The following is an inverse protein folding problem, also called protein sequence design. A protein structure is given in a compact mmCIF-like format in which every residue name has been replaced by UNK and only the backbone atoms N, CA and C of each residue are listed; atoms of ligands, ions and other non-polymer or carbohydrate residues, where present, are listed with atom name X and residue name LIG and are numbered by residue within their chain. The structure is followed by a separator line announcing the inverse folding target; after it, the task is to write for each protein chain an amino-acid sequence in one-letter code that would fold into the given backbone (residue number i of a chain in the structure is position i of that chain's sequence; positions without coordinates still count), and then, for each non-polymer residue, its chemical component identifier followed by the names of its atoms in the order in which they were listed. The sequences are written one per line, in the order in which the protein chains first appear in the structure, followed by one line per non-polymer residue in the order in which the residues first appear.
data_IF_206729072285
#
_entry.id   IF_206729072285
#
_cell.length_a   1.000
_cell.length_b   1.000
_cell.length_c   1.000
_cell.angle_alpha   90.00
_cell.angle_beta   90.00
_cell.angle_gamma   90.00
#
_symmetry.space_group_name_H-M   'P 1'
#
loop_
_entity.id
_entity.type
_entity.pdbx_description
1 polymer ?
#
# COMPACT_ATOMS: atom_id res chain seq x y z
N UNK A 1 19.78 10.23 28.13
CA UNK A 1 19.08 11.26 28.69
C UNK A 1 17.48 11.22 29.22
N UNK A 2 17.22 9.96 29.02
CA UNK A 2 16.27 9.05 29.54
C UNK A 2 14.85 8.97 29.10
N UNK A 3 15.14 9.53 27.64
CA UNK A 3 14.19 8.90 27.00
C UNK A 3 13.63 7.64 26.66
N UNK A 4 12.39 7.31 26.16
CA UNK A 4 11.92 5.67 25.92
C UNK A 4 12.06 5.47 24.31
N UNK A 5 12.70 4.81 23.42
CA UNK A 5 12.57 4.82 22.50
C UNK A 5 12.62 3.18 21.92
N UNK A 6 12.19 3.40 20.69
CA UNK A 6 11.67 1.37 20.42
C UNK A 6 13.75 1.28 19.52
N UNK A 7 13.75 0.12 19.39
CA UNK A 7 14.42 -0.39 18.57
C UNK A 7 14.31 -1.62 17.85
N UNK A 8 14.64 -1.45 16.51
CA UNK A 8 14.35 -2.75 16.16
C UNK A 8 16.14 -3.53 15.47
N UNK A 9 16.17 -4.34 15.76
CA UNK A 9 17.79 -4.88 14.96
C UNK A 9 17.48 -6.16 14.62
N UNK A 10 18.12 -6.30 13.52
CA UNK A 10 18.34 -7.53 12.74
C UNK A 10 19.06 -8.63 13.61
N UNK A 11 18.21 -9.88 12.90
CA UNK A 11 18.60 -11.04 13.67
C UNK A 11 20.12 -11.64 13.08
N UNK A 12 21.07 -11.51 14.05
CA UNK A 12 22.15 -12.17 13.01
C UNK A 12 21.80 -13.39 12.19
N UNK A 13 22.48 -13.29 10.97
CA UNK A 13 23.19 -14.63 10.10
C UNK A 13 20.86 -14.48 9.53
N UNK A 14 20.15 -13.33 9.36
CA UNK A 14 19.17 -12.94 8.61
C UNK A 14 19.68 -13.34 6.97
N UNK A 15 20.73 -12.59 6.46
CA UNK A 15 21.21 -11.93 5.07
C UNK A 15 21.20 -13.27 4.93
N UNK A 16 21.82 -14.18 5.25
CA UNK A 16 22.75 -15.53 4.54
C UNK A 16 21.76 -16.46 4.25
N UNK A 17 20.46 -16.83 5.72
CA UNK A 17 19.58 -17.27 5.43
C UNK A 17 18.34 -17.15 4.50
N UNK A 18 18.12 -15.38 4.26
CA UNK A 18 17.17 -15.16 2.68
C UNK A 18 17.94 -15.23 1.58
N UNK A 19 19.50 -15.26 1.54
CA UNK A 19 19.81 -16.18 0.15
C UNK A 19 19.78 -16.78 0.05
N UNK A 20 19.60 -17.84 1.06
CA UNK A 20 19.72 -19.56 0.72
C UNK A 20 18.43 -19.43 0.33
N UNK A 21 17.40 -18.80 1.16
CA UNK A 21 16.03 -18.89 0.16
C UNK A 21 15.92 -18.56 -0.69
N UNK A 22 16.04 -17.92 -1.27
CA UNK A 22 15.97 -17.15 -2.26
C UNK A 22 16.79 -17.91 -3.97
N UNK A 23 17.66 -18.52 -3.24
CA UNK A 23 18.89 -19.16 -4.14
C UNK A 23 17.81 -20.68 -4.52
N UNK A 24 16.67 -21.17 -3.40
CA UNK A 24 15.77 -22.11 -3.64
C UNK A 24 14.38 -22.30 -4.64
N UNK A 25 15.06 -22.50 -5.92
CA UNK A 25 14.38 -22.39 -6.98
C UNK A 25 12.42 -22.79 -6.45
N UNK A 26 12.25 -23.50 -5.73
CA UNK A 26 10.39 -24.13 -5.16
C UNK A 26 10.08 -22.83 -4.29
N UNK A 27 11.19 -22.18 -3.94
CA UNK A 27 9.85 -20.98 -2.88
C UNK A 27 9.61 -19.88 -3.86
N UNK A 28 10.13 -19.58 -4.87
CA UNK A 28 10.23 -18.91 -6.11
C UNK A 28 8.86 -19.23 -6.47
N UNK A 29 8.95 -20.62 -7.31
CA UNK A 29 8.07 -21.14 -8.14
C UNK A 29 6.42 -21.26 -7.22
N UNK A 30 6.62 -21.72 -5.62
CA UNK A 30 5.51 -21.64 -5.25
C UNK A 30 4.86 -20.18 -4.58
N UNK A 31 5.81 -18.82 -4.49
CA UNK A 31 4.85 -17.62 -4.84
C UNK A 31 4.44 -16.96 -5.60
N UNK A 32 5.03 -17.75 -6.80
CA UNK A 32 4.86 -17.71 -8.11
C UNK A 32 3.31 -18.26 -8.92
N UNK A 33 3.06 -19.45 -8.31
CA UNK A 33 1.51 -20.54 -7.99
C UNK A 33 0.82 -19.41 -7.29
N UNK A 34 1.42 -19.43 -6.34
CA UNK A 34 -0.14 -18.53 -5.48
C UNK A 34 -0.42 -17.34 -6.46
N UNK A 35 0.54 -16.50 -6.92
CA UNK A 35 0.18 -15.49 -7.57
C UNK A 35 -0.80 -15.44 -8.84
N UNK A 36 -0.89 -16.59 -9.44
CA UNK A 36 -1.47 -17.20 -10.58
C UNK A 36 -1.01 -16.72 -11.95
N UNK A 37 0.29 -16.70 -11.81
CA UNK A 37 1.61 -15.88 -12.86
C UNK A 37 2.06 -16.23 -13.86
N UNK A 38 1.40 -17.71 -14.30
CA UNK A 38 1.68 -18.57 -15.71
C UNK A 38 1.93 -17.66 -16.83
N UNK A 39 2.08 -16.98 -17.16
CA UNK A 39 2.17 -15.92 -18.17
C UNK A 39 2.83 -14.28 -17.85
N UNK A 40 3.79 -14.06 -17.05
CA UNK A 40 4.61 -13.22 -16.35
C UNK A 40 6.10 -13.68 -16.59
N UNK A 41 6.93 -12.99 -17.20
CA UNK A 41 8.05 -13.03 -17.14
C UNK A 41 8.70 -13.44 -15.89
N UNK A 42 9.00 -14.97 -15.14
CA UNK A 42 9.29 -15.10 -13.87
C UNK A 42 10.75 -14.53 -13.56
N UNK A 43 11.58 -14.10 -14.44
CA UNK A 43 12.69 -13.35 -14.35
C UNK A 43 12.39 -12.31 -13.63
N UNK A 44 11.84 -11.40 -14.34
CA UNK A 44 11.85 -10.03 -14.03
C UNK A 44 11.04 -10.12 -12.65
N UNK A 45 10.16 -10.88 -12.55
CA UNK A 45 9.43 -11.51 -11.19
C UNK A 45 10.40 -11.64 -9.68
N UNK A 46 11.00 -12.52 -10.25
CA UNK A 46 12.33 -13.36 -9.41
C UNK A 46 13.44 -12.26 -8.76
N UNK A 47 13.61 -11.11 -10.15
CA UNK A 47 14.57 -10.41 -9.30
C UNK A 47 14.04 -9.32 -8.95
N UNK A 48 12.38 -9.05 -9.31
CA UNK A 48 11.72 -7.88 -8.25
C UNK A 48 11.78 -8.60 -6.73
N UNK A 49 11.43 -9.92 -6.61
CA UNK A 49 11.20 -10.18 -5.47
C UNK A 49 12.78 -10.41 -4.16
N UNK A 50 13.72 -10.54 -4.66
CA UNK A 50 14.60 -10.18 -4.38
C UNK A 50 15.29 -9.20 -4.54
N UNK A 51 15.19 -7.94 -4.53
CA UNK A 51 15.11 -6.85 -4.45
C UNK A 51 14.37 -6.37 -3.22
N UNK A 52 13.13 -6.28 -3.27
CA UNK A 52 11.89 -6.22 -1.78
C UNK A 52 12.59 -6.90 -0.85
N UNK A 53 13.60 -8.23 -1.00
CA UNK A 53 13.71 -8.15 0.33
C UNK A 53 15.30 -8.15 0.72
N UNK A 54 16.20 -7.48 -0.17
CA UNK A 54 17.22 -6.75 0.23
C UNK A 54 17.10 -5.56 0.92
N UNK A 55 16.03 -4.52 0.07
CA UNK A 55 15.52 -3.39 1.08
C UNK A 55 14.77 -3.35 2.07
N UNK A 56 14.37 -4.57 2.62
CA UNK A 56 13.91 -5.12 3.89
C UNK A 56 15.15 -5.51 5.03
N UNK A 57 15.96 -5.50 4.61
CA UNK A 57 17.49 -6.00 5.09
C UNK A 57 17.94 -4.74 5.57
N UNK A 58 17.75 -3.38 4.85
CA UNK A 58 18.29 -2.15 5.05
C UNK A 58 17.31 -1.12 5.94
N UNK A 59 17.69 -1.20 6.86
CA UNK A 59 17.20 -0.01 8.07
C UNK A 59 17.85 1.71 7.86
N UNK A 60 18.37 1.77 6.76
CA UNK A 60 18.69 2.99 6.15
C UNK A 60 17.46 3.27 5.76
N UNK A 61 16.92 2.39 4.78
CA UNK A 61 16.04 2.78 3.70
C UNK A 61 14.54 3.11 4.42
N UNK A 62 14.35 2.50 5.30
CA UNK A 62 13.09 2.37 6.03
C UNK A 62 13.25 3.81 7.05
N UNK A 63 14.66 4.09 7.46
CA UNK A 63 14.38 5.33 8.21
C UNK A 63 14.15 6.84 6.77
N UNK A 64 15.08 6.54 6.11
CA UNK A 64 14.90 7.97 5.18
C UNK A 64 12.94 7.52 4.60
N UNK A 65 12.79 6.72 4.53
CA UNK A 65 11.02 6.52 3.78
C UNK A 65 9.99 6.58 4.65
N UNK A 66 10.60 6.65 6.73
CA UNK A 66 9.79 7.08 7.72
C UNK A 66 9.67 8.80 7.57
N UNK A 67 11.07 9.27 7.48
CA UNK A 67 11.04 11.06 7.34
C UNK A 67 10.91 11.46 6.27
N UNK A 68 10.85 10.85 5.26
CA UNK A 68 10.05 11.33 3.96
C UNK A 68 8.21 11.26 4.44
N UNK A 69 7.70 10.30 5.18
CA UNK A 69 6.52 10.04 5.85
C UNK A 69 5.93 10.96 6.13
N UNK A 70 6.90 11.24 7.36
CA UNK A 70 6.60 12.24 8.57
C UNK A 70 6.78 13.49 8.16
N UNK A 71 7.26 14.34 6.88
CA UNK A 71 7.39 15.15 6.22
C UNK A 71 5.99 15.35 5.68
N UNK A 72 5.95 14.67 4.79
CA UNK A 72 4.55 14.40 4.09
C UNK A 72 3.24 14.67 5.20
N UNK A 73 3.16 14.48 6.54
CA UNK A 73 2.26 14.43 7.05
C UNK A 73 2.45 15.42 8.54
N UNK A 74 3.44 16.59 8.32
CA UNK A 74 3.78 17.22 9.47
C UNK A 74 3.20 18.32 9.49
N UNK A 75 2.06 18.64 9.13
CA UNK A 75 0.87 19.69 9.35
C UNK A 75 -0.38 19.04 9.49
N UNK A 76 -0.53 17.71 10.11
CA UNK A 76 -1.56 16.92 10.30
C UNK A 76 -1.54 16.59 11.94
N UNK A 77 -1.80 17.35 13.28
CA UNK A 77 -1.38 16.97 14.04
C UNK A 77 -1.94 15.56 14.58
N UNK A 78 -2.87 14.75 14.05
CA UNK A 78 -2.98 13.64 14.10
C UNK A 78 -2.82 12.33 13.51
N UNK A 79 -2.25 12.28 12.66
CA UNK A 79 -1.32 11.84 12.26
C UNK A 79 0.28 11.69 12.77
N UNK A 80 0.83 10.79 13.46
CA UNK A 80 2.02 10.72 14.22
C UNK A 80 3.15 10.03 13.95
N UNK A 81 3.99 10.00 13.37
CA UNK A 81 4.96 9.40 13.01
C UNK A 81 6.35 9.49 13.84
N UNK A 82 6.48 8.29 14.73
CA UNK A 82 7.88 8.71 15.06
C UNK A 82 9.01 9.29 15.05
N UNK A 83 10.11 10.31 15.48
CA UNK A 83 11.32 10.52 14.50
C UNK A 83 12.07 9.82 14.68
N UNK A 84 12.79 9.29 13.81
CA UNK A 84 14.43 8.39 13.72
C UNK A 84 15.48 9.05 14.47
N UNK A 85 15.95 8.20 15.24
CA UNK A 85 17.24 9.09 15.81
C UNK A 85 18.19 8.26 15.12
N UNK A 86 18.66 8.76 14.46
CA UNK A 86 20.04 9.17 13.24
C UNK A 86 21.01 8.60 14.15
N UNK A 87 21.35 8.61 15.39
CA UNK A 87 22.74 8.84 15.82
C UNK A 87 23.07 7.34 16.34
N UNK A 88 21.51 6.88 16.65
CA UNK A 88 21.32 4.82 17.35
C UNK A 88 20.51 4.45 16.59
N UNK A 89 20.69 4.82 14.89
CA UNK A 89 20.43 3.76 13.80
C UNK A 89 21.54 3.65 12.85
N UNK A 90 21.54 2.60 12.13
CA UNK A 90 22.26 2.09 11.24
C UNK A 90 22.07 1.10 9.86
N UNK A 91 22.00 0.35 9.31
CA UNK A 91 21.81 -0.54 8.41
C UNK A 91 21.10 -2.04 8.88
N UNK A 92 21.77 -2.16 9.95
CA UNK A 92 21.25 -2.98 10.89
C UNK A 92 20.29 -2.87 12.21
N UNK A 93 20.22 -1.95 12.67
CA UNK A 93 19.61 -1.25 14.19
C UNK A 93 18.79 -0.17 13.36
N UNK A 94 17.71 -0.21 13.75
CA UNK A 94 16.81 1.30 13.70
C UNK A 94 16.36 1.67 14.53
N UNK A 95 16.26 2.93 15.38
CA UNK A 95 15.83 3.27 16.76
C UNK A 95 15.03 4.45 16.39
N UNK A 96 14.12 4.80 16.74
CA UNK A 96 13.11 5.59 17.04
C UNK A 96 12.58 6.44 17.55
N UNK A 97 11.51 7.44 18.57
CA UNK A 97 10.74 7.55 18.93
C UNK A 97 9.95 6.80 19.38
N UNK A 98 9.93 6.24 20.88
CA UNK A 98 8.71 5.89 21.38
C UNK A 98 7.28 6.13 20.97
N UNK A 99 6.21 5.13 20.56
CA UNK A 99 5.09 5.81 19.92
C UNK A 99 3.80 5.11 21.01
N UNK A 100 2.80 6.17 22.13
CA UNK A 100 2.28 5.14 22.66
C UNK A 100 1.34 5.17 21.84
N UNK A 101 0.01 4.76 22.20
CA UNK A 101 -1.36 4.34 21.62
C UNK A 101 -1.65 2.70 21.78
N UNK A 102 -3.28 2.49 21.83
CA UNK A 102 -3.99 1.11 21.48
C UNK A 102 -3.77 0.31 20.12
N UNK A 103 -3.19 -0.60 20.47
CA UNK A 103 -3.19 -1.60 19.49
C UNK A 103 -4.67 -1.83 18.82
N UNK A 104 -4.47 -2.44 17.58
CA UNK A 104 -5.60 -2.39 16.61
C UNK A 104 -7.06 -3.28 17.62
N UNK A 105 -6.78 -4.58 18.09
CA UNK A 105 -7.62 -5.82 18.73
C UNK A 105 -8.17 -4.92 19.67
N UNK A 106 -7.98 -3.46 20.38
CA UNK A 106 -8.16 -2.85 21.60
C UNK A 106 -9.17 -1.42 20.92
N UNK A 107 -8.44 -0.95 20.22
CA UNK A 107 -9.20 -0.27 19.12
C UNK A 107 -10.39 -0.43 18.47
N UNK A 108 -10.37 -1.71 18.17
CA UNK A 108 -11.94 -2.52 17.73
C UNK A 108 -12.79 -2.36 18.72
N UNK A 109 -12.53 -2.11 19.66
CA UNK A 109 -13.97 -2.50 21.12
C UNK A 109 -14.25 -0.83 21.25
N UNK A 110 -13.36 0.24 20.68
CA UNK A 110 -13.77 1.62 21.31
C UNK A 110 -15.09 2.16 21.10
N UNK A 111 -15.75 3.36 21.53
CA UNK A 111 -16.65 3.67 21.17
C UNK A 111 -17.08 4.36 19.52
N UNK A 112 -18.15 4.29 18.66
CA UNK A 112 -18.45 4.65 17.45
C UNK A 112 -17.56 5.57 17.01
N UNK A 113 -17.87 6.92 17.98
CA UNK A 113 -16.97 8.45 17.32
C UNK A 113 -15.66 8.41 17.33
N UNK A 114 -15.06 7.98 18.67
CA UNK A 114 -13.58 7.81 18.36
C UNK A 114 -12.84 6.82 17.31
N UNK A 115 -13.76 5.32 17.25
CA UNK A 115 -13.31 4.95 15.89
C UNK A 115 -13.71 5.26 14.27
N UNK A 116 -14.56 6.34 14.45
CA UNK A 116 -14.50 7.38 13.02
C UNK A 116 -13.66 8.31 13.19
N UNK A 117 -13.71 8.72 13.99
CA UNK A 117 -11.87 9.41 13.83
C UNK A 117 -11.00 9.39 13.54
N UNK A 118 -10.63 7.53 13.73
CA UNK A 118 -9.48 7.05 13.52
C UNK A 118 -9.60 6.69 12.07
N UNK A 119 -10.57 5.90 11.52
CA UNK A 119 -10.96 5.64 10.55
C UNK A 119 -10.82 6.88 9.29
N UNK A 120 -11.01 7.94 9.36
CA UNK A 120 -10.81 9.55 8.82
C UNK A 120 -9.19 9.76 8.46
N UNK A 121 -8.81 9.53 9.84
CA UNK A 121 -6.77 9.77 10.07
C UNK A 121 -6.57 9.15 9.04
N UNK A 122 -6.73 7.80 9.31
CA UNK A 122 -6.41 6.83 8.01
C UNK A 122 -6.55 6.80 6.75
N UNK A 123 -7.60 7.33 6.56
CA UNK A 123 -7.87 7.80 5.19
C UNK A 123 -6.78 8.67 4.90
N UNK A 124 -6.77 9.90 6.04
CA UNK A 124 -6.05 11.12 5.05
C UNK A 124 -4.53 10.88 5.15
N UNK A 125 -4.18 9.80 5.72
CA UNK A 125 -2.64 9.27 5.92
C UNK A 125 -2.51 8.86 4.35
N UNK A 126 -3.16 7.83 3.83
CA UNK A 126 -3.16 7.19 2.72
C UNK A 126 -3.42 8.21 1.42
N UNK A 127 -4.67 8.67 1.37
CA UNK A 127 -4.52 9.96 0.38
C UNK A 127 -3.66 10.93 0.44
N UNK A 128 -3.04 11.40 1.40
CA UNK A 128 -2.32 12.18 1.62
C UNK A 128 -0.85 12.05 1.04
N UNK A 129 -0.35 10.63 1.36
CA UNK A 129 0.79 10.00 0.88
C UNK A 129 0.72 9.67 -0.60
N UNK A 130 -0.43 9.39 -0.75
CA UNK A 130 -0.53 8.60 -2.34
C UNK A 130 -0.48 10.12 -3.34
N UNK A 131 -1.38 10.67 -3.14
CA UNK A 131 -2.09 11.66 -4.39
C UNK A 131 -1.06 12.79 -4.23
N UNK A 132 -0.29 12.99 -3.16
CA UNK A 132 0.16 14.53 -2.97
C UNK A 132 1.54 13.99 -2.87
N UNK A 133 2.47 13.23 -2.13
CA UNK A 133 3.40 12.98 -1.78
C UNK A 133 4.17 12.01 -2.92
N UNK A 134 2.84 11.28 -3.34
CA UNK A 134 3.43 9.90 -4.41
C UNK A 134 4.08 8.87 -4.36
N UNK A 135 3.81 8.44 -2.92
CA UNK A 135 3.88 7.22 -2.00
C UNK A 135 3.05 6.06 -1.79
N UNK A 136 3.34 5.42 -1.62
CA UNK A 136 2.49 4.17 -1.40
C UNK A 136 2.90 3.35 -0.28
N UNK A 137 2.69 2.94 0.93
CA UNK A 137 3.23 2.01 2.08
C UNK A 137 1.45 0.75 1.72
N UNK A 138 3.06 0.21 1.27
CA UNK A 138 2.38 -1.16 0.74
C UNK A 138 2.30 -2.58 1.90
N UNK A 139 2.34 -2.21 2.87
CA UNK A 139 2.35 -2.90 4.02
C UNK A 139 1.09 -2.44 5.23
N UNK A 140 0.08 -2.06 4.88
CA UNK A 140 -0.85 -1.58 5.74
C UNK A 140 -1.42 -2.66 6.60
N UNK A 141 -0.32 -3.56 7.46
CA UNK A 141 -0.60 -4.19 8.99
C UNK A 141 -1.10 -3.49 9.90
N UNK A 142 -2.61 -3.78 10.33
CA UNK A 142 -2.92 -3.03 11.23
C UNK A 142 -2.25 -3.00 13.13
N UNK A 143 -0.92 -4.35 12.83
CA UNK A 143 -0.23 -4.00 13.82
C UNK A 143 0.83 -3.14 14.01
N UNK A 144 1.17 -2.01 12.78
CA UNK A 144 1.69 -0.71 12.48
C UNK A 144 0.97 -0.05 12.62
N UNK A 145 -0.18 0.40 13.51
CA UNK A 145 -0.64 1.44 13.61
C UNK A 145 -1.47 1.67 15.17
N UNK A 146 -1.09 2.79 16.17
CA UNK A 146 -1.38 2.80 17.49
C UNK A 146 -2.26 3.86 17.38
N UNK A 147 -3.42 3.35 18.44
CA UNK A 147 -4.85 4.42 18.53
C UNK A 147 -4.67 5.20 19.17
N UNK A 148 -5.02 6.56 19.60
CA UNK A 148 -4.40 7.36 20.50
C UNK A 148 -5.85 8.12 20.87
N UNK A 149 -6.25 8.03 22.04
CA UNK A 149 -7.74 8.56 22.56
C UNK A 149 -8.55 10.12 21.79
N UNK A 150 -7.27 10.86 21.39
CA UNK A 150 -7.70 12.29 20.83
C UNK A 150 -8.45 11.69 19.21
N UNK A 151 -8.33 10.44 18.87
CA UNK A 151 -8.66 10.61 17.63
C UNK A 151 -7.10 10.48 16.49
N UNK A 152 -6.07 10.59 16.82
CA UNK A 152 -4.97 10.58 16.36
C UNK A 152 -4.45 9.17 16.40
N UNK A 153 -4.33 8.31 15.28
CA UNK A 153 -3.26 7.44 15.00
C UNK A 153 -1.58 7.16 14.64
N UNK A 154 -0.96 6.38 15.35
CA UNK A 154 0.57 6.56 14.95
C UNK A 154 0.88 5.62 14.17
N UNK A 155 1.64 6.12 13.11
CA UNK A 155 2.20 4.95 11.92
C UNK A 155 3.38 4.57 12.08
N UNK A 156 3.72 3.13 11.98
CA UNK A 156 5.24 2.44 12.18
C UNK A 156 5.42 1.74 10.72
N UNK A 157 6.75 1.58 10.91
CA UNK A 157 6.95 0.03 9.30
C UNK A 157 6.82 0.93 8.34
N UNK A 158 7.95 1.90 7.89
CA UNK A 158 7.91 2.37 6.43
C UNK A 158 8.80 1.10 5.59
N UNK A 159 8.84 -0.37 6.39
CA UNK A 159 9.98 -0.80 5.29
C UNK A 159 9.55 -1.40 3.71
N UNK A 160 8.46 -1.49 3.51
CA UNK A 160 7.59 -1.83 2.16
C UNK A 160 6.69 -0.09 1.76
N UNK A 161 7.78 0.66 1.18
CA UNK A 161 7.11 1.87 0.24
C UNK A 161 7.60 1.63 -1.31
N UNK A 162 6.24 2.13 -1.68
CA UNK A 162 6.66 2.26 -3.44
C UNK A 162 6.80 3.43 -3.39
N UNK A 163 7.25 3.87 -4.57
CA UNK A 163 7.12 5.30 -5.30
C UNK A 163 6.44 5.33 -6.41
N UNK A 164 4.93 6.23 -6.55
CA UNK A 164 4.56 5.82 -7.66
C UNK A 164 4.90 6.94 -8.87
N UNK A 165 4.23 6.35 -9.86
CA UNK A 165 5.32 6.73 -11.25
C UNK A 165 4.68 7.95 -11.63
N UNK A 166 5.36 9.23 -11.93
CA UNK A 166 4.98 10.46 -12.08
C UNK A 166 3.52 10.35 -13.34
N UNK A 167 3.85 9.82 -13.93
CA UNK A 167 2.50 9.47 -15.46
C UNK A 167 0.95 8.76 -14.34
N UNK A 168 1.66 7.89 -13.63
CA UNK A 168 0.18 7.43 -12.60
C UNK A 168 -0.47 8.51 -12.00
N UNK A 169 0.57 9.07 -11.24
CA UNK A 169 0.48 9.85 -10.02
C UNK A 169 -0.54 11.02 -10.67
N UNK A 170 -0.04 11.44 -11.80
CA UNK A 170 -0.81 12.65 -12.78
C UNK A 170 -2.24 11.99 -13.03
N UNK A 171 -2.56 10.61 -13.69
CA UNK A 171 -3.90 10.07 -13.65
C UNK A 171 -4.12 9.70 -12.82
N UNK A 172 -3.71 9.12 -11.36
CA UNK A 172 -4.53 9.21 -9.94
C UNK A 172 -5.55 10.34 -9.43
N UNK A 173 -4.40 11.68 -9.78
CA UNK A 173 -4.88 12.88 -9.48
C UNK A 173 -6.02 13.45 -9.93
N UNK A 174 -6.53 13.16 -11.30
CA UNK A 174 -7.38 13.49 -12.57
C UNK A 174 -8.51 12.44 -12.15
N UNK A 175 -8.23 11.09 -12.10
CA UNK A 175 -9.84 10.56 -11.34
C UNK A 175 -10.00 10.84 -10.24
N UNK A 176 -8.98 11.22 -9.03
CA UNK A 176 -10.14 11.70 -8.16
C UNK A 176 -10.60 13.05 -7.97
N UNK A 177 -10.01 14.12 -8.70
CA UNK A 177 -10.91 15.43 -9.93
C UNK A 177 -11.87 15.19 -10.15
N UNK A 178 -12.31 13.73 -10.94
CA UNK A 178 -13.15 13.58 -12.27
C UNK A 178 -14.40 13.00 -11.15
N UNK A 179 -13.97 12.06 -10.12
CA UNK A 179 -15.10 11.23 -9.40
C UNK A 179 -15.15 12.98 -8.60
N UNK A 180 -14.61 13.61 -8.11
CA UNK A 180 -15.31 14.37 -6.91
C UNK A 180 -16.16 15.50 -7.70
N UNK A 181 -15.95 15.77 -9.18
CA UNK A 181 -16.82 16.72 -9.85
C UNK A 181 -17.96 16.15 -10.85
N UNK A 182 -17.86 14.67 -10.42
CA UNK A 182 -18.95 13.94 -11.44
C UNK A 182 -18.86 14.04 -12.92
N UNK A 183 -17.39 14.12 -13.48
CA UNK A 183 -17.24 14.09 -15.11
C UNK A 183 -16.81 12.61 -15.28
N UNK A 184 -18.27 11.87 -15.67
CA UNK A 184 -17.50 10.38 -16.22
C UNK A 184 -16.52 10.34 -17.00
N UNK A 185 -16.38 11.11 -18.01
CA UNK A 185 -15.82 11.06 -19.26
C UNK A 185 -14.02 11.12 -18.61
N UNK A 186 -14.12 12.45 -18.15
CA UNK A 186 -12.63 12.20 -17.65
C UNK A 186 -12.62 11.06 -16.43
N UNK A 187 -13.20 10.33 -15.81
CA UNK A 187 -13.04 9.67 -14.83
C UNK A 187 -12.39 8.15 -15.98
N UNK A 188 -13.46 8.09 -16.32
CA UNK A 188 -13.15 6.82 -17.60
C UNK A 188 -11.45 7.13 -18.19
N UNK A 189 -11.55 8.09 -18.80
CA UNK A 189 -10.29 8.91 -19.51
C UNK A 189 -8.77 8.11 -18.55
N UNK A 190 -9.37 8.74 -17.68
CA UNK A 190 -7.74 8.56 -16.20
C UNK A 190 -7.66 7.43 -15.54
N UNK A 191 -8.98 6.65 -15.70
CA UNK A 191 -8.88 4.97 -15.09
C UNK A 191 -7.83 4.08 -15.94
N UNK A 192 -8.54 4.64 -17.32
CA UNK A 192 -7.63 3.71 -18.66
C UNK A 192 -6.13 4.54 -18.32
N UNK A 193 -5.92 5.99 -18.56
CA UNK A 193 -4.65 6.06 -18.50
C UNK A 193 -3.66 5.48 -17.56
N UNK A 194 -4.63 5.44 -16.22
CA UNK A 194 -3.65 4.51 -14.99
C UNK A 194 -3.45 3.45 -15.22
N UNK A 195 -4.07 2.17 -16.09
CA UNK A 195 -4.00 1.12 -16.35
C UNK A 195 -3.76 0.34 -17.53
N UNK A 196 -2.94 1.96 -18.41
CA UNK A 196 -2.76 1.70 -19.91
C UNK A 196 -3.29 0.82 -20.32
N UNK A 197 -4.72 1.37 -20.69
CA UNK A 197 -5.74 -0.29 -21.71
C UNK A 197 -5.54 0.35 -22.61
N UNK A 198 -5.71 -0.69 -23.90
CA UNK A 198 -5.87 -0.38 -25.05
C UNK A 198 -7.08 -0.74 -25.85
N UNK A 199 -8.02 -0.24 -24.54
CA UNK A 199 -9.47 -1.02 -25.53
C UNK A 199 -9.72 -1.92 -25.70
N UNK A 200 -11.53 -2.59 -25.81
CA UNK A 200 -11.74 -4.04 -25.59
C UNK A 200 -12.30 -4.10 -24.11
N UNK A 201 -12.23 -5.65 -24.25
CA UNK A 201 -13.27 -6.34 -22.98
C UNK A 201 -12.22 -5.96 -22.04
N UNK A 202 -11.08 -5.52 -21.81
CA UNK A 202 -10.34 -5.05 -20.84
C UNK A 202 -10.91 -4.16 -20.07
N UNK A 203 -10.90 -2.81 -21.06
CA UNK A 203 -11.06 -1.28 -20.60
C UNK A 203 -12.67 -1.55 -19.92
N UNK A 204 -13.18 -1.95 -20.70
CA UNK A 204 -14.35 -2.03 -20.05
C UNK A 204 -14.79 -2.74 -18.40
N UNK A 205 -14.18 -3.40 -17.88
CA UNK A 205 -13.86 -4.32 -17.00
C UNK A 205 -13.04 -3.26 -15.50
N UNK A 206 -12.13 -2.41 -16.53
CA UNK A 206 -11.08 -1.45 -15.60
C UNK A 206 -12.14 -0.34 -15.52
N UNK A 207 -13.16 0.44 -16.16
CA UNK A 207 -14.13 1.61 -16.09
C UNK A 207 -14.87 0.71 -14.77
N UNK A 208 -15.30 -0.51 -14.86
CA UNK A 208 -16.31 -1.01 -14.04
C UNK A 208 -15.87 -1.12 -12.69
N UNK A 209 -14.60 -1.84 -12.54
CA UNK A 209 -13.90 -1.78 -11.39
C UNK A 209 -13.47 -0.41 -10.60
N UNK A 210 -12.81 0.73 -11.56
CA UNK A 210 -12.66 2.21 -11.05
C UNK A 210 -13.53 2.78 -10.86
N UNK A 211 -14.99 2.36 -11.46
CA UNK A 211 -16.45 3.09 -10.54
C UNK A 211 -16.40 2.58 -8.93
N UNK A 212 -16.61 1.22 -9.14
CA UNK A 212 -16.66 0.49 -7.69
C UNK A 212 -15.66 1.02 -7.03
N UNK A 213 -14.85 0.67 -6.86
CA UNK A 213 -13.40 1.39 -5.98
C UNK A 213 -14.07 2.94 -5.09
N UNK A 214 -14.36 3.56 -6.34
CA UNK A 214 -14.59 5.25 -6.42
C UNK A 214 -16.06 5.64 -5.63
N UNK A 215 -16.76 4.12 -5.68
CA UNK A 215 -18.15 4.36 -4.87
C UNK A 215 -18.32 5.80 -3.28
N UNK A 216 -17.31 5.35 -2.34
CA UNK A 216 -17.57 5.60 -1.41
C UNK A 216 -17.09 7.78 -1.81
N UNK A 217 -16.68 7.91 -2.92
CA UNK A 217 -16.88 9.60 -3.38
C UNK A 217 -18.13 9.87 -4.10
N UNK A 218 -18.19 8.77 -4.92
CA UNK A 218 -19.30 9.49 -6.19
C UNK A 218 -20.58 9.44 -5.46
N UNK A 219 -20.81 8.36 -4.27
CA UNK A 219 -21.92 7.88 -3.61
C UNK A 219 -22.16 8.78 -2.32
N UNK A 220 -21.14 9.79 -1.88
CA UNK A 220 -21.10 9.93 -0.50
C UNK A 220 -22.68 10.95 -0.19
N UNK A 221 -23.14 10.67 1.34
CA UNK A 221 -22.07 10.06 2.19
C UNK A 221 -22.18 8.59 1.93
N UNK A 222 -21.44 7.72 2.07
CA UNK A 222 -21.16 6.84 1.66
C UNK A 222 -21.00 5.85 2.73
N UNK A 223 -21.71 4.46 3.44
CA UNK A 223 -21.15 3.85 4.62
C UNK A 223 -20.37 2.12 4.20
N UNK A 224 -19.06 2.27 4.60
CA UNK A 224 -18.48 1.29 3.84
C UNK A 224 -18.32 -0.01 4.77
N UNK A 225 -19.27 -0.79 4.35
CA UNK A 225 -19.48 -2.28 4.88
C UNK A 225 -18.25 -3.52 4.87
N UNK A 226 -18.59 -4.30 5.26
CA UNK A 226 -17.52 -5.85 5.28
C UNK A 226 -17.99 -6.36 3.86
N UNK A 227 -19.42 -6.54 3.24
CA UNK A 227 -20.19 -7.12 2.06
C UNK A 227 -19.52 -6.02 0.83
N UNK A 228 -19.49 -4.99 1.10
CA UNK A 228 -18.58 -3.93 -0.05
C UNK A 228 -17.24 -4.18 -0.19
N UNK A 229 -16.65 -4.29 1.21
CA UNK A 229 -15.33 -4.69 0.68
C UNK A 229 -14.99 -6.05 0.56
N UNK A 230 -15.84 -7.05 0.85
CA UNK A 230 -15.51 -8.27 -0.03
C UNK A 230 -16.15 -8.40 -1.48
N UNK A 231 -17.26 -7.41 -1.71
CA UNK A 231 -17.66 -7.13 -3.41
C UNK A 231 -16.34 -7.28 -3.96
N UNK A 232 -15.56 -6.07 -3.52
CA UNK A 232 -14.41 -5.28 -4.36
C UNK A 232 -13.74 -6.83 -4.78
N UNK A 233 -12.97 -7.68 -3.51
CA UNK A 233 -12.24 -8.27 -3.35
C UNK A 233 -12.50 -9.59 -4.50
N UNK A 234 -13.63 -9.99 -4.36
CA UNK A 234 -14.25 -10.82 -5.11
C UNK A 234 -14.73 -10.74 -6.80
N UNK A 235 -15.04 -9.10 -7.34
CA UNK A 235 -14.92 -8.21 -8.36
C UNK A 235 -13.03 -8.80 -8.76
N UNK A 236 -12.39 -8.00 -8.15
CA UNK A 236 -11.47 -7.98 -8.50
C UNK A 236 -10.65 -9.43 -8.76
N UNK A 237 -10.86 -10.71 -7.85
CA UNK A 237 -10.87 -12.37 -8.58
C UNK A 237 -11.47 -12.58 -9.35
N UNK A 238 -12.34 -12.24 -9.75
CA UNK A 238 -13.31 -12.52 -11.21
C UNK A 238 -12.84 -12.00 -12.36
N UNK A 239 -12.28 -10.50 -11.82
CA UNK A 239 -11.48 -10.01 -13.20
C UNK A 239 -10.08 -11.18 -13.35
N UNK A 240 -9.54 -10.94 -12.79
CA UNK A 240 -7.93 -11.37 -13.09
C UNK A 240 -8.43 -12.96 -13.52
N UNK A 241 -9.35 -13.60 -12.82
CA UNK A 241 -9.83 -14.95 -13.46
C UNK A 241 -10.14 -14.74 -15.02
N UNK A 242 -10.82 -14.08 -15.58
CA UNK A 242 -11.21 -13.66 -16.87
C UNK A 242 -10.13 -12.93 -17.57
N UNK A 243 -9.09 -12.30 -16.98
CA UNK A 243 -8.14 -12.22 -18.08
C UNK A 243 -6.73 -13.00 -17.90
N UNK A 244 -6.74 -14.29 -17.13
CA UNK A 244 -5.86 -15.49 -17.29
C UNK A 244 -6.31 -16.33 -18.08
N UNK A 245 -7.81 -16.34 -18.52
CA UNK A 245 -7.87 -16.92 -19.23
C UNK A 245 -8.50 -17.11 -20.94
N UNK A 246 -8.31 -15.13 -20.98
CA UNK A 246 -8.65 -14.81 -22.42
C UNK A 246 -7.50 -15.11 -22.88
N UNK A 247 -7.59 -15.17 -24.75
CA UNK A 247 -6.57 -14.91 -25.12
C UNK A 247 -6.52 -13.80 -25.72
N UNK A 248 -6.76 -12.81 -24.92
CA UNK A 248 -7.05 -11.39 -25.35
C UNK A 248 -5.35 -10.88 -25.45
N UNK A 249 -5.01 -10.36 -27.08
CA UNK A 249 -3.45 -9.45 -27.12
C UNK A 249 -3.60 -8.30 -26.46
N UNK A 250 -4.66 -7.88 -26.30
CA UNK A 250 -4.28 -6.30 -25.64
C UNK A 250 -4.41 -5.98 -23.83
N UNK A 251 -3.66 -7.16 -23.38
CA UNK A 251 -3.83 -7.38 -22.10
C UNK A 251 -1.97 -6.82 -22.00
N UNK A 252 -2.35 -5.42 -21.09
CA UNK A 252 -1.21 -5.35 -20.23
C UNK A 252 -0.48 -5.34 -19.19
N UNK A 253 0.65 -6.72 -19.49
CA UNK A 253 0.82 -6.86 -17.96
C UNK A 253 0.94 -5.93 -16.66
N UNK A 254 0.42 -6.40 -15.47
CA UNK A 254 0.41 -5.26 -14.20
C UNK A 254 1.62 -5.01 -14.13
N UNK A 255 1.45 -3.36 -13.78
CA UNK A 255 2.88 -3.04 -13.95
C UNK A 255 3.60 -3.37 -12.80
N UNK A 256 5.22 -3.24 -12.70
CA UNK A 256 6.14 -3.79 -11.66
C UNK A 256 5.32 -3.11 -10.21
N UNK A 257 5.56 -3.62 -8.97
CA UNK A 257 4.88 -2.89 -7.58
C UNK A 257 3.25 -3.31 -7.59
N UNK A 258 2.56 -3.26 -8.31
CA UNK A 258 1.12 -3.50 -7.87
C UNK A 258 1.18 -5.11 -7.77
N UNK A 259 1.70 -6.20 -7.53
CA UNK A 259 2.19 -7.53 -7.00
C UNK A 259 2.00 -7.54 -5.20
N UNK A 260 2.80 -6.30 -5.17
CA UNK A 260 2.96 -6.11 -3.59
C UNK A 260 1.65 -5.34 -2.97
N UNK A 261 1.11 -4.50 -3.77
CA UNK A 261 0.02 -3.93 -3.33
C UNK A 261 -1.28 -4.74 -3.12
N UNK A 262 -1.53 -6.10 -3.76
CA UNK A 262 -2.41 -7.00 -3.47
C UNK A 262 -1.94 -7.93 -1.88
N UNK A 263 -1.02 -7.63 -1.46
CA UNK A 263 -0.95 -7.76 0.24
C UNK A 263 -2.54 -7.90 1.41
N UNK A 264 -3.55 -6.90 0.76
CA UNK A 264 -4.73 -6.67 1.02
C UNK A 264 -5.60 -7.36 1.07
#
# INVERSE_FOLDING_TARGET
DGRVVAVKVQHPGIVEAMDADLQNANVIEMILSLMGTAKFDSKRLTEEVKERFREELDYTLEAERQNIFRDIHKDDPLIRIPAVIEERSSKRVFTTEWLEGLPFEEARLANEELRRSWAETLWRFVYRANIVGGLFNADPHPGNYFFQEDGGVGFVDFGCVQPIENQRLKWARQLHTAAHSGDQKAFDEAACGMLDTRGGAYEEMVKEYAAMCFRPITDSPFHLTQEFAASLVQHFKSMAVTIVKSKNKHFVPMPPGILFINRL
#
